data_IF_174599814610
#
_entry.id   IF_174599814610
#
_cell.length_a   1.000
_cell.length_b   1.000
_cell.length_c   1.000
_cell.angle_alpha   90.00
_cell.angle_beta   90.00
_cell.angle_gamma   90.00
#
_symmetry.space_group_name_H-M   'P 1'
#
loop_
_entity.id
_entity.type
_entity.pdbx_description
1 polymer ?
#
# COMPACT_ATOMS: atom_id res chain seq x y z
N UNK A 1 1.88 20.84 -23.64
CA UNK A 1 0.73 22.53 -23.47
C UNK A 1 0.36 21.85 -22.19
N UNK A 2 -1.01 22.65 -22.09
CA UNK A 2 -2.15 21.91 -21.30
C UNK A 2 -3.23 21.49 -21.81
N UNK A 3 -3.16 20.07 -21.83
CA UNK A 3 -4.25 19.43 -22.73
C UNK A 3 -3.35 18.10 -23.75
N UNK A 4 -1.92 18.21 -23.12
CA UNK A 4 -1.32 17.18 -23.70
C UNK A 4 -1.88 15.41 -23.36
N UNK A 5 -2.02 14.54 -23.93
CA UNK A 5 -1.53 13.23 -23.29
C UNK A 5 -0.64 12.70 -22.89
N UNK A 6 -0.97 12.30 -21.54
CA UNK A 6 0.50 11.96 -20.47
C UNK A 6 1.13 11.01 -21.36
N UNK A 7 2.37 10.54 -21.27
CA UNK A 7 3.54 10.20 -21.54
C UNK A 7 2.96 8.56 -21.42
N UNK A 8 2.58 7.93 -22.14
CA UNK A 8 2.21 6.46 -21.99
C UNK A 8 2.84 5.46 -21.50
N UNK A 9 4.30 5.82 -21.79
CA UNK A 9 5.44 5.13 -21.00
C UNK A 9 5.30 5.48 -19.60
N UNK A 10 5.25 6.66 -19.41
CA UNK A 10 4.65 7.14 -17.91
C UNK A 10 3.60 6.55 -16.94
N UNK A 11 2.26 6.29 -17.81
CA UNK A 11 1.36 5.89 -17.40
C UNK A 11 1.15 4.52 -17.34
N UNK A 12 1.92 3.30 -18.45
CA UNK A 12 2.41 2.07 -18.42
C UNK A 12 3.38 2.29 -16.93
N UNK A 13 4.23 2.28 -16.52
CA UNK A 13 5.35 2.32 -15.76
C UNK A 13 4.29 2.47 -14.75
N UNK A 14 3.46 3.67 -14.38
CA UNK A 14 3.04 3.86 -12.88
C UNK A 14 1.76 2.84 -13.08
N UNK A 15 0.99 2.61 -13.96
CA UNK A 15 -0.05 1.65 -13.71
C UNK A 15 0.48 -0.24 -13.37
N UNK A 16 1.59 -0.31 -13.99
CA UNK A 16 2.55 -1.28 -13.67
C UNK A 16 3.29 -1.80 -12.23
N UNK A 17 3.55 -0.01 -11.86
CA UNK A 17 3.94 -0.22 -10.57
C UNK A 17 2.75 -0.31 -9.43
N UNK A 18 2.20 0.65 -9.24
CA UNK A 18 0.59 0.51 -8.69
C UNK A 18 0.59 -1.33 -7.98
N UNK A 19 0.03 -1.82 -9.55
CA UNK A 19 -0.55 -2.86 -9.21
C UNK A 19 0.93 -4.24 -8.38
N UNK A 20 2.06 -3.87 -8.74
CA UNK A 20 2.91 -4.61 -8.08
C UNK A 20 3.34 -4.02 -6.42
N UNK A 21 3.04 -2.35 -6.22
CA UNK A 21 3.23 -2.22 -5.07
C UNK A 21 2.18 -2.89 -4.17
N UNK A 22 0.99 -2.33 -4.71
CA UNK A 22 -0.33 -3.26 -4.28
C UNK A 22 -0.30 -4.77 -3.71
N UNK A 23 0.35 -5.55 -4.84
CA UNK A 23 0.13 -6.48 -4.91
C UNK A 23 1.38 -7.20 -3.41
N UNK A 24 2.54 -6.64 -3.32
CA UNK A 24 3.70 -6.26 -2.16
C UNK A 24 3.13 -6.12 -0.92
N UNK A 25 2.48 -5.01 -1.03
CA UNK A 25 1.68 -4.91 0.18
C UNK A 25 0.75 -5.53 0.69
N UNK A 26 -0.50 -5.93 0.01
CA UNK A 26 -1.35 -7.36 0.28
C UNK A 26 -0.60 -8.48 0.33
N UNK A 27 0.64 -8.87 0.41
CA UNK A 27 1.41 -10.21 0.40
C UNK A 27 2.12 -9.98 2.10
N UNK A 28 2.88 -9.06 2.35
CA UNK A 28 3.50 -8.68 3.18
C UNK A 28 2.05 -8.46 4.40
N UNK A 29 1.02 -8.23 4.14
CA UNK A 29 -0.37 -8.13 4.95
C UNK A 29 -0.90 -9.33 5.00
N UNK A 30 -1.17 -10.22 4.22
CA UNK A 30 -1.47 -11.69 4.72
C UNK A 30 -0.63 -12.29 5.32
N UNK A 31 0.83 -12.24 4.63
CA UNK A 31 1.59 -12.81 5.54
C UNK A 31 1.91 -12.90 7.36
N UNK A 32 1.63 -11.57 7.49
CA UNK A 32 2.18 -11.36 9.24
C UNK A 32 0.65 -11.61 9.54
N UNK A 33 -0.63 -11.23 9.07
CA UNK A 33 -1.65 -11.33 9.44
C UNK A 33 -2.01 -12.72 9.83
N UNK A 34 -1.40 -13.69 8.84
CA UNK A 34 -2.06 -15.10 9.24
C UNK A 34 -2.73 -15.91 10.51
N UNK A 35 -1.92 -15.41 11.28
CA UNK A 35 -2.82 -16.07 12.60
C UNK A 35 -3.51 -15.98 13.31
N UNK A 36 -4.09 -14.43 12.72
CA UNK A 36 -5.15 -13.37 12.88
C UNK A 36 -6.52 -13.92 12.35
N UNK A 37 -6.03 -13.71 11.24
CA UNK A 37 -7.24 -13.95 9.65
C UNK A 37 -7.60 -15.35 9.85
N UNK A 38 -6.78 -16.74 10.14
CA UNK A 38 -7.12 -17.73 10.48
C UNK A 38 -8.50 -18.17 11.25
N UNK A 39 -8.27 -17.14 12.67
CA UNK A 39 -9.29 -16.83 13.75
C UNK A 39 -10.86 -16.04 13.49
N UNK A 40 -10.72 -15.58 12.25
CA UNK A 40 -11.64 -14.45 11.68
C UNK A 40 -12.72 -15.57 10.12
N UNK A 41 -14.19 -16.05 10.77
CA UNK A 41 -14.84 -16.51 9.68
C UNK A 41 -14.53 -15.85 8.15
N UNK A 42 -14.68 -14.33 7.98
CA UNK A 42 -14.08 -13.75 6.58
C UNK A 42 -13.19 -13.98 6.18
N UNK A 43 -11.77 -14.19 6.49
CA UNK A 43 -10.31 -14.28 6.42
C UNK A 43 -9.98 -15.73 6.58
N UNK A 44 -10.53 -16.29 7.01
CA UNK A 44 -9.86 -18.31 7.19
C UNK A 44 -9.46 -18.75 5.70
N UNK A 45 -10.37 -17.98 4.57
CA UNK A 45 -10.07 -18.38 3.39
C UNK A 45 -8.73 -18.03 2.53
N UNK A 46 -8.42 -16.70 3.10
CA UNK A 46 -6.68 -16.37 2.43
C UNK A 46 -6.29 -17.45 2.33
N UNK A 47 -5.64 -17.29 1.67
CA UNK A 47 -4.26 -18.32 0.88
C UNK A 47 -3.44 -18.69 1.90
N UNK A 48 -2.64 -17.70 2.69
CA UNK A 48 -2.01 -17.74 3.78
C UNK A 48 -2.37 -18.55 5.21
N UNK A 49 -3.72 -17.71 4.96
CA UNK A 49 -4.51 -18.20 6.69
C UNK A 49 -4.90 -19.90 6.43
N UNK A 50 -5.43 -20.24 5.39
CA UNK A 50 -5.80 -21.48 4.70
C UNK A 50 -5.05 -22.45 4.85
N UNK A 51 -3.76 -22.47 4.62
CA UNK A 51 -2.68 -23.39 4.46
C UNK A 51 -2.10 -23.63 3.14
N UNK A 52 -2.81 -22.72 2.45
CA UNK A 52 -3.40 -23.18 1.12
C UNK A 52 -1.27 -23.22 0.36
N UNK A 53 -0.98 -21.69 0.69
CA UNK A 53 0.24 -21.46 0.20
C UNK A 53 1.28 -21.24 1.59
N UNK A 54 2.70 -21.52 1.27
CA UNK A 54 3.46 -21.55 2.30
C UNK A 54 4.26 -20.23 2.88
N UNK A 55 4.30 -20.35 4.11
CA UNK A 55 5.24 -18.33 4.12
C UNK A 55 6.11 -17.85 2.96
N UNK A 56 7.07 -19.10 2.93
CA UNK A 56 8.13 -19.33 1.67
C UNK A 56 8.18 -18.98 1.09
N UNK A 57 6.95 -19.38 0.03
CA UNK A 57 6.03 -19.50 -1.46
C UNK A 57 5.87 -17.72 -1.40
N UNK A 58 5.23 -17.68 -0.01
CA UNK A 58 4.84 -15.75 -0.16
C UNK A 58 5.89 -15.32 -0.24
N UNK A 59 7.02 -14.88 0.04
CA UNK A 59 8.37 -14.41 0.42
C UNK A 59 8.99 -14.55 -0.88
N UNK A 60 8.85 -15.81 -1.25
CA UNK A 60 9.59 -15.75 -2.98
C UNK A 60 8.49 -14.79 -4.08
N UNK A 61 7.21 -14.64 -3.42
CA UNK A 61 6.22 -13.98 -4.46
C UNK A 61 6.29 -12.53 -4.22
N UNK A 62 6.46 -11.97 -2.82
CA UNK A 62 6.90 -10.80 -2.46
C UNK A 62 8.54 -10.26 -3.22
N UNK A 63 9.54 -11.33 -3.20
CA UNK A 63 10.57 -10.69 -4.05
C UNK A 63 10.60 -10.74 -5.08
N UNK A 64 9.96 -10.99 -6.02
CA UNK A 64 9.42 -11.16 -7.54
C UNK A 64 8.91 -9.84 -7.89
N UNK A 65 8.28 -9.60 -7.13
CA UNK A 65 7.01 -8.17 -6.72
C UNK A 65 7.95 -7.22 -6.75
N UNK A 66 8.80 -7.28 -5.65
CA UNK A 66 9.58 -6.03 -5.47
C UNK A 66 11.05 -6.20 -6.61
N UNK A 67 11.62 -6.65 -6.85
CA UNK A 67 12.50 -6.90 -8.13
C UNK A 67 11.94 -6.00 -9.05
N UNK A 68 10.32 -6.58 -9.68
CA UNK A 68 9.87 -5.86 -10.40
C UNK A 68 9.35 -4.69 -10.57
N UNK A 69 9.16 -4.47 -9.24
CA UNK A 69 9.01 -2.96 -8.78
C UNK A 69 10.14 -1.81 -8.66
N UNK A 70 11.05 -2.56 -8.19
CA UNK A 70 12.84 -1.95 -8.59
C UNK A 70 13.49 -1.51 -9.92
N UNK A 71 12.83 -2.84 -10.53
CA UNK A 71 12.86 -2.40 -12.23
C UNK A 71 12.51 -0.89 -12.46
N UNK A 72 11.01 -1.18 -12.64
CA UNK A 72 10.22 0.33 -12.95
C UNK A 72 11.19 1.64 -11.95
N UNK A 73 11.24 1.54 -10.22
CA UNK A 73 11.83 2.64 -9.95
C UNK A 73 12.97 2.89 -10.58
N UNK A 74 14.19 1.88 -10.99
CA UNK A 74 15.16 2.38 -11.92
C UNK A 74 14.71 3.31 -12.83
N UNK A 75 13.86 3.26 -13.52
CA UNK A 75 13.40 4.02 -14.87
C UNK A 75 12.99 5.22 -14.22
N UNK A 76 12.92 5.90 -13.41
CA UNK A 76 12.18 7.05 -13.05
C UNK A 76 13.75 8.14 -12.43
N UNK A 77 13.21 9.55 -12.26
CA UNK A 77 14.08 10.24 -12.20
C UNK A 77 14.91 9.67 -10.85
N UNK A 78 16.08 9.96 -10.48
CA UNK A 78 17.00 10.22 -9.03
C UNK A 78 16.17 10.35 -7.93
N UNK A 79 15.53 11.68 -7.84
CA UNK A 79 14.08 12.34 -7.13
C UNK A 79 13.43 11.22 -6.87
N UNK A 80 12.50 10.47 -7.19
CA UNK A 80 11.33 9.63 -7.51
C UNK A 80 12.02 8.34 -7.17
N UNK A 81 13.34 7.88 -7.13
CA UNK A 81 14.00 6.90 -6.91
C UNK A 81 13.99 6.62 -5.24
N UNK A 82 14.48 8.15 -4.54
CA UNK A 82 15.06 7.92 -3.33
C UNK A 82 13.10 8.36 -2.51
N UNK A 83 12.33 8.97 -3.27
CA UNK A 83 11.34 9.17 -2.56
C UNK A 83 10.30 7.55 -2.63
N UNK A 84 10.40 6.76 -3.84
CA UNK A 84 9.88 5.59 -3.85
C UNK A 84 10.26 5.00 -2.81
N UNK A 85 11.61 4.54 -2.59
CA UNK A 85 12.10 3.96 -2.15
C UNK A 85 11.84 4.02 -0.36
N UNK A 86 11.61 5.77 -0.20
CA UNK A 86 11.29 5.68 1.54
C UNK A 86 10.15 5.27 1.37
N UNK A 87 9.44 5.00 0.58
CA UNK A 87 7.65 4.68 0.77
C UNK A 87 7.60 2.99 1.31
N UNK A 88 9.06 2.50 0.92
CA UNK A 88 9.16 0.76 1.52
C UNK A 88 8.95 0.83 3.29
N UNK A 89 9.49 2.16 3.68
CA UNK A 89 9.43 2.36 5.65
C UNK A 89 7.98 2.19 5.86
N UNK A 90 7.29 2.50 5.21
CA UNK A 90 5.62 2.85 5.59
C UNK A 90 5.17 1.16 4.99
N UNK A 91 5.28 0.80 4.27
CA UNK A 91 4.34 -0.20 3.58
C UNK A 91 4.80 -1.26 4.11
N UNK A 92 6.19 -2.23 4.94
CA UNK A 92 6.35 -3.01 5.49
C UNK A 92 6.19 -2.29 6.79
N UNK A 93 5.90 -1.46 7.59
CA UNK A 93 5.95 -0.72 9.37
C UNK A 93 3.93 -1.20 9.09
N UNK A 94 3.37 -1.01 8.12
CA UNK A 94 1.68 -0.65 8.40
C UNK A 94 1.15 -1.64 8.73
N UNK A 95 1.41 -3.49 8.38
CA UNK A 95 0.94 -4.43 9.45
C UNK A 95 1.44 -4.46 10.41
N UNK A 96 2.34 -3.87 11.28
CA UNK A 96 2.47 -3.39 12.37
C UNK A 96 2.39 -2.79 13.35
N UNK A 97 1.54 -1.73 12.71
CA UNK A 97 1.01 -0.75 13.13
C UNK A 97 -0.53 -0.89 13.50
N UNK A 98 -1.22 -1.94 12.80
CA UNK A 98 -2.75 -2.35 13.34
C UNK A 98 -2.51 -2.70 15.01
N UNK A 99 -1.25 -2.97 15.11
CA UNK A 99 -1.12 -3.82 16.76
C UNK A 99 -0.01 -2.44 17.99
N UNK A 100 0.46 -1.70 17.34
CA UNK A 100 0.99 -0.46 18.11
C UNK A 100 -0.21 0.43 18.25
N UNK A 101 -0.93 1.14 17.16
CA UNK A 101 -2.04 2.16 17.36
C UNK A 101 -3.78 1.79 16.77
N UNK A 102 -4.26 2.65 17.43
CA UNK A 102 -5.79 2.04 17.45
C UNK A 102 -6.54 3.12 15.99
N UNK A 103 -5.02 3.77 15.44
CA UNK A 103 -5.74 4.29 14.08
C UNK A 103 -4.61 3.87 13.32
N UNK A 104 -4.60 2.61 12.49
CA UNK A 104 -4.41 1.85 11.19
C UNK A 104 -4.77 2.93 9.92
N UNK A 105 -6.13 3.22 10.19
CA UNK A 105 -6.90 4.03 8.98
C UNK A 105 -5.53 4.90 8.53
N UNK A 106 -5.40 6.09 9.76
CA UNK A 106 -4.72 7.15 9.31
C UNK A 106 -3.07 6.69 8.23
N UNK A 107 -2.51 5.56 9.00
CA UNK A 107 -1.27 4.94 8.67
C UNK A 107 -1.55 4.63 7.32
N UNK A 108 -2.42 3.64 6.88
CA UNK A 108 -3.06 3.68 5.85
C UNK A 108 -2.94 4.41 4.63
N UNK A 109 -4.05 5.77 5.02
CA UNK A 109 -3.86 7.11 4.13
C UNK A 109 -2.25 7.06 3.78
N UNK A 110 -1.83 7.48 4.34
CA UNK A 110 -0.50 7.84 4.20
C UNK A 110 0.44 6.95 3.31
N UNK A 111 0.26 5.70 3.28
CA UNK A 111 1.00 4.31 3.07
C UNK A 111 0.69 4.72 1.39
N UNK A 112 -0.83 4.82 1.13
CA UNK A 112 -1.70 4.28 0.18
C UNK A 112 -1.80 5.83 -0.79
N UNK A 113 -1.46 6.80 -0.37
CA UNK A 113 -1.48 7.97 -0.69
C UNK A 113 -0.09 8.26 -1.50
N UNK A 114 1.25 7.74 -1.56
CA UNK A 114 2.30 8.04 -1.18
C UNK A 114 2.62 7.81 -2.79
N UNK A 115 2.10 7.62 -3.70
CA UNK A 115 1.86 7.31 -5.42
C UNK A 115 1.81 8.67 -5.81
N UNK A 116 0.73 9.70 -5.34
CA UNK A 116 0.35 11.25 -5.39
C UNK A 116 1.74 11.71 -5.83
N UNK A 117 2.44 11.85 -4.29
CA UNK A 117 3.69 12.59 -4.62
C UNK A 117 5.03 11.79 -5.45
N UNK A 118 4.85 11.05 -5.52
CA UNK A 118 6.04 9.67 -6.66
C UNK A 118 5.42 10.03 -7.82
N UNK A 119 4.30 10.12 -8.06
CA UNK A 119 3.83 10.79 -9.72
C UNK A 119 4.42 12.39 -9.73
N UNK A 120 4.13 12.94 -8.88
CA UNK A 120 4.90 14.62 -9.00
C UNK A 120 5.76 14.37 -9.37
N UNK A 121 6.83 14.03 -8.33
CA UNK A 121 7.73 13.79 -8.51
C UNK A 121 8.85 13.27 -9.74
N UNK A 122 7.81 12.26 -10.28
CA UNK A 122 8.72 11.89 -11.34
C UNK A 122 8.32 12.69 -12.56
N UNK A 123 7.41 13.68 -12.66
CA UNK A 123 7.26 15.41 -13.84
C UNK A 123 8.12 16.05 -13.59
N UNK A 124 7.90 16.36 -12.29
CA UNK A 124 8.67 17.44 -11.58
C UNK A 124 10.45 17.64 -11.19
N UNK A 125 10.62 16.25 -10.76
CA UNK A 125 12.19 16.55 -10.09
C UNK A 125 11.65 17.23 -9.03
N UNK A 126 11.00 17.42 -8.22
CA UNK A 126 10.63 18.16 -7.29
C UNK A 126 9.47 18.17 -6.46
N UNK A 127 9.35 18.84 -5.10
CA UNK A 127 8.05 18.78 -4.61
C UNK A 127 7.53 19.84 -4.33
N UNK A 128 6.51 20.40 -4.67
CA UNK A 128 6.20 22.12 -4.60
C UNK A 128 5.01 21.40 -3.19
N UNK A 129 5.22 21.76 -2.31
CA UNK A 129 4.40 21.86 -0.98
C UNK A 129 3.47 22.39 -0.99
N UNK A 130 3.00 23.29 -1.67
CA UNK A 130 1.61 24.10 -2.24
C UNK A 130 0.54 23.76 -2.87
N UNK A 131 1.40 22.70 -3.81
CA UNK A 131 0.14 22.31 -4.19
C UNK A 131 0.21 20.67 -4.08
N UNK A 132 1.00 19.63 -4.04
CA UNK A 132 1.14 18.36 -3.64
C UNK A 132 0.64 17.81 -2.12
N UNK A 133 0.75 18.65 -0.89
CA UNK A 133 0.70 18.77 0.26
C UNK A 133 -1.11 18.62 0.37
N UNK A 134 -1.83 19.59 0.30
CA UNK A 134 -3.59 19.48 -0.14
C UNK A 134 -3.73 18.48 -0.87
N UNK A 135 -3.41 17.75 -2.04
CA UNK A 135 -3.78 16.85 -2.92
C UNK A 135 -3.45 15.47 -1.43
N UNK A 136 -2.00 14.61 -1.49
CA UNK A 136 -1.81 14.14 -0.49
C UNK A 136 -2.89 14.36 0.53
N UNK A 137 -3.11 15.33 1.53
CA UNK A 137 -3.78 15.37 2.61
C UNK A 137 -5.35 14.81 2.31
N UNK A 138 -5.90 15.41 1.18
CA UNK A 138 -7.51 15.37 0.48
C UNK A 138 -7.31 13.85 0.66
N UNK A 139 -6.01 13.00 -0.26
CA UNK A 139 -6.31 11.80 -0.61
C UNK A 139 -6.52 10.63 1.05
N UNK A 140 -5.68 11.36 1.73
CA UNK A 140 -5.20 10.82 3.56
C UNK A 140 -6.71 10.79 4.10
N UNK A 141 -7.48 11.79 3.97
CA UNK A 141 -8.95 11.98 4.64
C UNK A 141 -10.18 11.53 3.53
N UNK A 142 -9.87 10.98 2.38
CA UNK A 142 -10.24 10.21 1.78
C UNK A 142 -10.09 8.71 2.32
N UNK A 143 -8.88 7.98 2.68
CA UNK A 143 -9.07 6.88 3.04
C UNK A 143 -9.39 7.16 4.34
N UNK A 144 -8.87 8.10 5.17
CA UNK A 144 -9.79 7.81 6.66
C UNK A 144 -11.44 7.45 6.60
N UNK A 145 -12.14 8.17 5.24
CA UNK A 145 -13.42 8.12 5.49
C UNK A 145 -13.85 6.61 5.18
N UNK A 146 -13.68 6.42 3.86
CA UNK A 146 -13.98 5.20 3.30
C UNK A 146 -13.50 4.11 4.59
N UNK A 147 -12.14 3.88 4.84
CA UNK A 147 -11.69 2.62 5.84
C UNK A 147 -12.34 2.70 7.17
N UNK A 148 -12.68 4.01 7.55
CA UNK A 148 -13.75 3.94 8.83
C UNK A 148 -15.06 2.97 8.38
N UNK A 149 -15.69 3.90 7.22
CA UNK A 149 -17.27 3.00 6.93
C UNK A 149 -16.58 1.30 6.96
N UNK A 150 -15.82 0.74 6.07
CA UNK A 150 -15.00 -0.33 6.10
C UNK A 150 -14.79 -0.88 7.46
N UNK A 151 -14.34 -0.32 8.54
CA UNK A 151 -14.09 -0.61 9.85
C UNK A 151 -15.70 -1.00 10.61
N UNK A 152 -16.65 -0.59 10.67
CA UNK A 152 -17.88 -0.45 10.75
C UNK A 152 -18.44 -1.39 10.22
N UNK A 153 -18.53 -2.17 9.38
CA UNK A 153 -19.09 -3.20 8.62
C UNK A 153 -18.55 -4.53 9.08
N UNK A 154 -17.55 -4.35 9.91
CA UNK A 154 -16.63 -5.76 10.34
C UNK A 154 -16.63 -5.51 11.72
N UNK A 155 -16.77 -4.94 12.11
CA UNK A 155 -17.15 -4.64 14.30
C UNK A 155 -18.79 -5.45 14.15
N UNK A 156 -19.47 -5.45 13.07
CA UNK A 156 -21.03 -6.08 13.15
C UNK A 156 -20.84 -7.46 13.33
N UNK A 157 -19.89 -8.01 13.19
CA UNK A 157 -19.17 -10.05 13.64
C UNK A 157 -18.90 -10.43 14.58
N UNK A 158 -19.60 -10.88 15.63
CA UNK A 158 -19.39 -11.30 17.15
C UNK A 158 -18.20 -12.19 17.33
N UNK A 159 -17.35 -12.07 16.51
CA UNK A 159 -16.06 -12.99 16.74
C UNK A 159 -14.55 -11.72 16.66
N UNK A 160 -15.03 -10.47 16.85
CA UNK A 160 -14.11 -9.29 17.57
C UNK A 160 -13.35 -8.92 18.71
N UNK A 161 -13.98 -10.05 19.61
CA UNK A 161 -13.73 -9.98 20.96
C UNK A 161 -12.47 -10.38 21.06
N UNK A 162 -11.70 -10.61 20.14
CA UNK A 162 -10.54 -11.65 20.43
C UNK A 162 -9.22 -10.42 20.13
N UNK A 163 -9.35 -9.75 21.41
CA UNK A 163 -8.03 -9.66 21.95
C UNK A 163 -7.56 -9.87 22.95
N UNK A 164 -6.41 -9.80 23.48
CA UNK A 164 -5.75 -10.30 24.74
C UNK A 164 -6.03 -9.37 25.43
#
# INVERSE_FOLDING_TARGET
MPGDLPDLKMLALFGCGAVLLRGAGCTVNDLLDRDIDNKVERTRSRPFASGVLTPLQGVGFLGIQLLLGLGILLQLNNYSRILGASSLVLVFSYPLMKRFTFWPQAYLGLTFNWGALLGWAAIKESIDPAIILPLYTAGICWTLVYDTIYAHQVFRYPYFHINP
#
